data_IF_618997804954
#
_entry.id   IF_618997804954
#
_cell.length_a   1.000
_cell.length_b   1.000
_cell.length_c   1.000
_cell.angle_alpha   90.00
_cell.angle_beta   90.00
_cell.angle_gamma   90.00
#
_symmetry.space_group_name_H-M   'P 1'
#
loop_
_entity.id
_entity.type
_entity.pdbx_description
1 polymer ?
#
# COMPACT_ATOMS: atom_id res chain seq x y z
N UNK A 1 28.04 -2.41 2.31
CA UNK A 1 27.30 -2.48 3.54
C UNK A 1 26.32 -1.68 4.41
N UNK A 2 26.91 -0.44 4.21
CA UNK A 2 25.28 1.41 4.32
C UNK A 2 24.12 0.39 3.57
N UNK A 3 24.19 0.30 2.47
CA UNK A 3 22.80 0.30 1.43
C UNK A 3 22.14 -0.72 2.12
N UNK A 4 22.39 -2.11 2.39
CA UNK A 4 21.78 -3.45 3.06
C UNK A 4 21.29 -2.81 4.27
N UNK A 5 21.70 -1.60 5.15
CA UNK A 5 20.94 -1.31 6.28
C UNK A 5 20.01 -0.04 5.76
N UNK A 6 20.58 0.40 4.94
CA UNK A 6 19.17 1.41 4.54
C UNK A 6 18.04 0.98 4.21
N UNK A 7 18.20 -0.18 3.18
CA UNK A 7 17.34 -1.38 2.53
C UNK A 7 16.41 -2.16 3.42
N UNK A 8 17.38 -2.66 4.38
CA UNK A 8 16.59 -3.30 5.79
C UNK A 8 15.35 -2.37 6.68
N UNK A 9 16.23 -1.20 6.67
CA UNK A 9 14.99 -0.08 7.66
C UNK A 9 14.19 0.65 6.62
N UNK A 10 14.07 0.57 5.29
CA UNK A 10 13.04 1.00 4.25
C UNK A 10 12.10 -0.02 4.20
N UNK A 11 12.33 -1.39 4.59
CA UNK A 11 11.45 -2.78 4.45
C UNK A 11 10.47 -2.56 5.65
N UNK A 12 11.39 -2.40 6.91
CA UNK A 12 10.70 -2.49 8.14
C UNK A 12 9.70 -1.37 8.07
N UNK A 13 10.31 -0.02 7.93
CA UNK A 13 9.32 0.71 8.16
C UNK A 13 8.02 0.83 6.63
N UNK A 14 8.10 0.01 5.84
CA UNK A 14 6.86 0.37 4.67
C UNK A 14 6.35 -0.91 5.84
N UNK A 15 6.77 -1.91 6.43
CA UNK A 15 5.87 -3.40 6.96
C UNK A 15 5.16 -2.74 7.76
N UNK A 16 5.44 -1.69 9.05
CA UNK A 16 5.11 -1.39 10.15
C UNK A 16 3.98 -0.32 9.34
N UNK A 17 4.61 0.18 8.50
CA UNK A 17 3.26 1.31 7.89
C UNK A 17 1.76 1.03 6.81
N UNK A 18 2.36 -0.29 6.54
CA UNK A 18 1.47 -1.60 5.91
C UNK A 18 0.23 -2.06 7.00
N UNK A 19 1.01 -2.90 7.84
CA UNK A 19 -0.07 -3.20 9.25
C UNK A 19 -0.62 -1.70 9.81
N UNK A 20 0.08 -0.73 10.35
CA UNK A 20 -0.79 0.29 10.62
C UNK A 20 -1.87 0.98 9.88
N UNK A 21 -1.92 0.85 8.11
CA UNK A 21 -3.05 1.34 7.30
C UNK A 21 -4.17 0.50 7.11
N UNK A 22 -3.61 -1.37 7.29
CA UNK A 22 -4.34 -2.04 7.70
C UNK A 22 -5.22 -2.63 9.13
N UNK A 23 -4.79 -2.40 10.16
CA UNK A 23 -5.72 -1.68 10.90
C UNK A 23 -6.62 -0.32 11.27
N UNK A 24 -6.05 0.45 10.71
CA UNK A 24 -6.86 1.75 10.19
C UNK A 24 -8.08 1.61 8.99
N UNK A 25 -7.97 0.65 8.06
CA UNK A 25 -8.71 0.31 6.97
C UNK A 25 -9.99 -0.41 8.30
N UNK A 26 -9.42 -1.55 8.81
CA UNK A 26 -10.07 -2.78 9.22
C UNK A 26 -11.30 -1.47 10.30
N UNK A 27 -10.87 -0.77 11.18
CA UNK A 27 -11.27 0.21 12.15
C UNK A 27 -12.39 0.57 11.28
N UNK A 28 -12.06 1.47 10.38
CA UNK A 28 -12.89 2.21 9.60
C UNK A 28 -14.03 1.22 8.89
N UNK A 29 -13.69 0.53 8.29
CA UNK A 29 -14.35 -0.23 7.57
C UNK A 29 -15.58 -1.72 8.88
N UNK A 30 -15.30 -1.74 9.98
CA UNK A 30 -15.84 -2.27 10.81
C UNK A 30 -17.06 -1.21 11.62
N UNK A 31 -16.52 0.02 11.59
CA UNK A 31 -17.06 1.26 11.73
C UNK A 31 -18.25 1.74 11.04
N UNK A 32 -18.07 1.71 9.90
CA UNK A 32 -18.98 1.79 8.85
C UNK A 32 -20.00 0.63 8.24
N UNK A 33 -19.53 -0.62 8.15
CA UNK A 33 -20.91 -1.62 8.47
C UNK A 33 -21.68 -1.30 9.82
N UNK A 34 -21.15 -0.64 10.78
CA UNK A 34 -21.85 -0.84 11.88
C UNK A 34 -23.07 0.18 12.24
N UNK A 35 -22.57 1.27 11.65
CA UNK A 35 -23.70 2.48 10.65
C UNK A 35 -24.60 2.15 9.30
N UNK A 36 -23.85 1.63 8.34
CA UNK A 36 -25.01 0.73 7.62
C UNK A 36 -26.10 -0.02 8.11
N UNK A 37 -25.61 -0.80 8.70
CA UNK A 37 -27.25 -1.45 9.67
C UNK A 37 -27.85 -0.75 10.06
N UNK A 38 -27.20 -0.05 11.01
CA UNK A 38 -27.85 0.82 11.79
C UNK A 38 -29.25 1.99 10.76
N UNK A 39 -28.64 2.59 9.82
CA UNK A 39 -29.43 3.60 9.06
C UNK A 39 -29.76 2.50 7.56
N UNK A 40 -30.56 1.50 7.89
CA UNK A 40 -31.19 0.60 6.77
C UNK A 40 -30.54 -0.13 5.51
N UNK A 41 -29.19 -0.33 6.21
CA UNK A 41 -28.78 -1.14 5.45
C UNK A 41 -27.69 -0.53 4.29
N UNK A 42 -27.75 0.83 4.20
CA UNK A 42 -27.21 1.94 2.72
C UNK A 42 -25.56 1.62 2.92
N UNK A 43 -24.96 1.09 2.30
CA UNK A 43 -23.22 0.30 2.15
C UNK A 43 -22.54 2.00 1.64
N UNK A 44 -23.27 3.13 0.88
CA UNK A 44 -22.28 4.13 0.22
C UNK A 44 -21.20 4.84 1.02
N UNK A 45 -21.64 4.57 2.68
CA UNK A 45 -20.29 4.77 3.27
C UNK A 45 -18.87 4.25 3.50
N UNK A 46 -19.60 2.79 3.53
CA UNK A 46 -18.65 1.81 3.39
C UNK A 46 -17.73 1.77 2.10
N UNK A 47 -18.43 2.24 1.39
CA UNK A 47 -17.32 2.02 0.06
C UNK A 47 -16.44 3.20 -0.32
N UNK A 48 -17.20 4.68 0.15
CA UNK A 48 -16.57 5.91 -0.06
C UNK A 48 -15.12 5.64 1.12
N UNK A 49 -15.15 4.78 2.25
CA UNK A 49 -14.32 5.06 3.75
C UNK A 49 -13.34 4.45 3.19
N UNK A 50 -13.68 3.10 2.34
CA UNK A 50 -12.74 1.96 1.84
C UNK A 50 -11.92 2.56 0.71
N UNK A 51 -12.14 2.98 -0.15
CA UNK A 51 -11.52 3.77 -1.25
C UNK A 51 -10.90 4.74 -0.91
N UNK A 52 -11.44 5.23 0.40
CA UNK A 52 -10.27 6.52 1.10
C UNK A 52 -9.07 5.99 1.79
N UNK A 53 -9.43 4.55 2.50
CA UNK A 53 -8.01 4.06 3.26
C UNK A 53 -6.85 3.76 1.96
N UNK A 54 -7.88 3.12 0.90
CA UNK A 54 -6.60 2.74 -0.29
C UNK A 54 -5.75 3.93 -0.80
N UNK A 55 -6.81 4.75 -1.24
CA UNK A 55 -5.90 6.41 -1.36
C UNK A 55 -4.89 7.10 -0.26
N UNK A 56 -5.00 6.58 1.02
CA UNK A 56 -4.04 6.75 2.12
C UNK A 56 -3.35 6.37 1.84
N UNK A 57 -3.55 4.76 1.70
CA UNK A 57 -2.04 4.12 1.72
C UNK A 57 -1.51 4.41 0.59
N UNK A 58 -1.85 4.71 -0.47
CA UNK A 58 -1.32 4.99 -1.70
C UNK A 58 -0.60 6.60 -1.65
N UNK A 59 -1.23 7.33 -0.49
CA UNK A 59 0.15 8.49 -0.50
C UNK A 59 0.93 7.71 0.64
N UNK A 60 0.80 7.34 1.05
CA UNK A 60 2.21 6.79 2.37
C UNK A 60 3.33 6.27 1.51
N UNK A 61 2.88 5.33 0.66
CA UNK A 61 3.78 4.87 -0.07
C UNK A 61 4.23 5.18 -1.42
N UNK A 62 3.45 6.31 -2.18
CA UNK A 62 4.04 7.29 -2.68
C UNK A 62 5.36 8.18 -2.16
N UNK A 63 4.58 9.26 -1.08
CA UNK A 63 6.03 9.63 -0.46
C UNK A 63 6.99 9.00 -0.02
N UNK A 64 7.04 7.78 0.66
CA UNK A 64 8.23 6.74 1.06
C UNK A 64 9.10 6.57 -0.33
N UNK A 65 8.64 6.01 -1.60
CA UNK A 65 9.16 6.10 -2.36
C UNK A 65 9.55 6.84 -3.30
N UNK A 66 8.93 8.01 -3.56
CA UNK A 66 8.81 9.09 -4.22
C UNK A 66 11.14 10.15 -3.19
N UNK A 67 10.54 9.86 -2.20
CA UNK A 67 11.58 10.26 -1.22
C UNK A 67 13.15 9.57 -1.77
N UNK A 68 12.88 8.13 -1.48
CA UNK A 68 13.99 7.19 -1.83
C UNK A 68 14.30 7.59 -3.47
N UNK A 69 13.78 7.77 -3.89
CA UNK A 69 13.98 7.86 -5.64
C UNK A 69 14.34 9.13 -5.91
N UNK A 70 14.44 9.91 -5.29
CA UNK A 70 15.25 11.27 -5.09
C UNK A 70 16.40 11.17 -4.48
N UNK A 71 16.19 10.55 -3.44
CA UNK A 71 17.89 10.45 -3.24
C UNK A 71 18.69 9.77 -3.98
N UNK A 72 18.42 8.41 -4.23
CA UNK A 72 18.99 8.42 -4.92
C UNK A 72 19.37 8.25 -6.49
N UNK A 73 18.53 9.13 -6.81
CA UNK A 73 19.16 10.50 -8.30
C UNK A 73 20.64 11.06 -8.06
N UNK A 74 20.06 11.68 -6.54
CA UNK A 74 21.35 12.58 -6.13
C UNK A 74 22.58 11.67 -5.92
N UNK A 75 22.95 10.47 -5.38
CA UNK A 75 23.89 9.46 -5.65
C UNK A 75 24.42 8.89 -7.20
N UNK A 76 23.24 8.84 -7.90
CA UNK A 76 23.47 8.46 -8.84
C UNK A 76 24.74 9.62 -9.85
N UNK A 77 23.65 10.57 -9.62
CA UNK A 77 24.49 12.07 -10.35
C UNK A 77 25.66 12.10 -9.59
N UNK A 78 26.13 12.12 -8.72
CA UNK A 78 27.27 11.53 -7.79
C UNK A 78 28.37 10.62 -8.74
N UNK A 79 27.98 10.22 -9.04
CA UNK A 79 29.02 8.63 -9.42
C UNK A 79 28.69 7.62 -8.46
N UNK A 80 28.02 7.54 -7.33
CA UNK A 80 27.92 6.57 -6.51
C UNK A 80 27.64 5.59 -6.48
N UNK A 81 26.39 5.31 -7.32
CA UNK A 81 25.67 4.38 -7.68
C UNK A 81 25.43 4.46 -9.13
N UNK A 82 24.53 2.99 -9.49
CA UNK A 82 23.89 2.89 -10.82
C UNK A 82 22.68 3.10 -10.44
N UNK A 83 21.68 3.81 -11.43
CA UNK A 83 20.63 3.24 -10.95
C UNK A 83 19.93 2.20 -11.45
N UNK A 84 19.13 1.39 -10.93
CA UNK A 84 17.93 0.65 -10.36
C UNK A 84 16.61 0.84 -10.68
N UNK A 85 15.82 0.85 -12.29
CA UNK A 85 15.01 1.83 -11.51
C UNK A 85 13.81 0.35 -11.45
N UNK A 86 14.03 -0.74 -11.11
CA UNK A 86 13.31 -1.68 -10.99
C UNK A 86 13.46 -1.73 -9.13
N UNK A 87 14.00 -1.01 -8.28
CA UNK A 87 14.50 -0.93 -6.66
C UNK A 87 13.16 -0.84 -5.64
N UNK A 88 12.41 0.27 -6.54
CA UNK A 88 11.21 0.67 -6.15
C UNK A 88 9.96 -0.69 -5.82
N UNK A 89 10.20 -1.09 -7.27
CA UNK A 89 9.18 -2.94 -6.74
C UNK A 89 9.89 -3.62 -6.37
N UNK A 90 11.37 -3.65 -6.61
CA UNK A 90 11.49 -5.19 -5.70
C UNK A 90 11.58 -4.61 -3.90
N UNK A 91 11.63 -3.45 -3.34
CA UNK A 91 11.24 -2.87 -1.85
C UNK A 91 9.89 -3.40 -1.79
N UNK A 92 9.48 -2.86 -2.56
CA UNK A 92 8.08 -3.47 -1.90
C UNK A 92 7.54 -4.49 -2.49
N UNK A 93 7.83 -5.25 -3.10
CA UNK A 93 7.64 -6.45 -2.94
C UNK A 93 7.88 -7.72 -1.77
N UNK A 94 9.37 -7.13 -1.25
CA UNK A 94 9.66 -7.95 -0.07
C UNK A 94 8.96 -7.45 1.15
N UNK A 95 8.74 -5.72 1.11
CA UNK A 95 7.43 -5.15 1.99
C UNK A 95 6.55 -5.87 1.77
N UNK A 96 5.78 -6.58 1.07
CA UNK A 96 4.71 -7.10 0.66
C UNK A 96 4.35 -8.73 0.72
N UNK A 97 5.66 -9.68 1.49
CA UNK A 97 5.58 -10.68 1.67
C UNK A 97 4.74 -11.23 2.63
N UNK A 98 4.67 -10.56 3.87
CA UNK A 98 3.43 -10.97 4.60
C UNK A 98 2.19 -10.81 4.27
N UNK A 99 1.86 -9.86 3.61
CA UNK A 99 0.46 -9.78 3.11
C UNK A 99 0.01 -11.20 1.52
N UNK A 100 1.36 -11.36 1.09
CA UNK A 100 1.04 -12.33 0.32
C UNK A 100 1.09 -14.01 0.65
N UNK A 101 1.60 -13.67 2.18
CA UNK A 101 1.93 -15.02 2.65
C UNK A 101 0.14 -15.05 3.55
N UNK A 102 -0.21 -14.51 4.24
CA UNK A 102 -1.76 -14.14 4.73
C UNK A 102 -2.87 -14.26 4.02
N UNK A 103 -2.50 -13.58 2.76
CA UNK A 103 -3.81 -13.45 1.69
C UNK A 103 -3.60 -14.88 1.12
N UNK A 104 -2.46 -15.70 0.86
CA UNK A 104 -2.30 -16.85 0.21
C UNK A 104 -3.05 -18.11 1.70
N UNK A 105 -2.89 -18.03 2.43
CA UNK A 105 -4.00 -18.93 3.20
C UNK A 105 -5.76 -18.64 3.53
N UNK A 106 -5.52 -17.11 3.33
CA UNK A 106 -7.42 -16.89 3.33
C UNK A 106 -8.09 -17.44 2.13
N UNK A 107 -7.07 -17.70 0.97
CA UNK A 107 -7.60 -17.81 -0.33
C UNK A 107 -7.47 -19.67 -0.07
N UNK A 108 -6.69 -20.17 0.43
CA UNK A 108 -6.71 -21.76 0.64
C UNK A 108 -7.74 -21.86 1.54
N UNK A 109 -8.27 -21.20 2.62
CA UNK A 109 -9.57 -21.49 3.14
C UNK A 109 -10.63 -21.12 2.49
N UNK A 110 -10.78 -20.89 1.82
CA UNK A 110 -11.95 -20.85 0.50
C UNK A 110 -12.25 -22.49 -0.06
N UNK A 111 -10.79 -23.05 -0.32
CA UNK A 111 -11.14 -24.44 -0.81
C UNK A 111 -10.91 -25.36 0.40
N UNK A 112 -10.12 -25.44 1.33
CA UNK A 112 -9.89 -26.34 2.28
C UNK A 112 -10.33 -25.69 3.43
N UNK A 113 -11.64 -25.95 3.92
CA UNK A 113 -11.89 -25.37 5.33
C UNK A 113 -11.75 -26.38 6.19
N UNK A 114 -10.28 -25.68 7.24
CA UNK A 114 -9.86 -26.55 8.59
C UNK A 114 -9.52 -25.68 9.62
N UNK A 115 -9.59 -26.37 10.62
CA UNK A 115 -9.22 -25.19 11.83
C UNK A 115 -7.96 -24.16 11.48
N UNK A 116 -6.77 -24.93 10.97
CA UNK A 116 -5.45 -24.43 11.33
C UNK A 116 -5.79 -23.02 10.21
N UNK A 117 -5.69 -23.05 8.65
CA UNK A 117 -6.75 -22.20 8.06
C UNK A 117 -7.68 -21.66 7.82
N UNK A 118 -8.49 -21.77 8.82
CA UNK A 118 -9.38 -20.77 8.82
C UNK A 118 -8.93 -19.63 10.33
N UNK A 119 -8.03 -20.05 10.98
CA UNK A 119 -7.37 -19.40 12.18
C UNK A 119 -6.39 -18.27 11.23
N UNK A 120 -5.57 -19.04 10.40
CA UNK A 120 -4.78 -18.11 9.83
C UNK A 120 -5.42 -17.06 9.06
N UNK A 121 -6.36 -17.52 8.00
CA UNK A 121 -7.43 -16.50 7.61
C UNK A 121 -7.93 -15.80 8.08
N UNK A 122 -8.55 -15.80 9.71
CA UNK A 122 -8.57 -14.80 10.36
C UNK A 122 -7.77 -13.48 10.76
N UNK A 123 -6.38 -13.94 10.57
CA UNK A 123 -5.30 -13.11 10.57
C UNK A 123 -5.05 -12.03 9.66
N UNK A 124 -5.49 -12.42 8.26
CA UNK A 124 -5.14 -11.83 6.92
C UNK A 124 -6.09 -10.58 7.23
N UNK A 125 -7.24 -10.02 7.84
CA UNK A 125 -7.98 -8.85 7.71
C UNK A 125 -6.72 -7.70 8.54
N UNK A 126 -5.72 -8.16 9.30
CA UNK A 126 -4.96 -7.73 9.84
C UNK A 126 -3.66 -6.73 9.14
N UNK A 127 -3.72 -8.00 7.86
CA UNK A 127 -2.40 -7.32 7.13
C UNK A 127 -3.21 -6.69 6.04
N UNK A 128 -4.83 -7.02 5.24
CA UNK A 128 -5.31 -6.88 4.27
C UNK A 128 -6.51 -5.16 4.30
N UNK A 129 -6.46 -5.20 5.63
CA UNK A 129 -8.03 -4.37 6.03
C UNK A 129 -7.86 -3.41 5.79
N UNK A 130 -7.04 -2.58 4.81
CA UNK A 130 -7.32 -1.61 4.02
C UNK A 130 -8.10 -2.14 2.82
N UNK A 131 -8.17 -2.98 2.21
CA UNK A 131 -8.73 -4.02 1.26
C UNK A 131 -10.44 -4.65 1.45
N UNK A 132 -10.49 -4.27 2.89
CA UNK A 132 -11.59 -4.79 2.92
C UNK A 132 -12.93 -4.74 2.07
N UNK A 133 -12.85 -3.99 1.21
CA UNK A 133 -14.33 -2.82 0.50
C UNK A 133 -14.18 -4.59 -1.26
N UNK A 134 -12.99 -5.11 -1.21
CA UNK A 134 -12.95 -5.91 -2.44
C UNK A 134 -13.00 -7.58 -1.87
N UNK A 135 -13.04 -7.81 -0.70
CA UNK A 135 -12.85 -9.16 -0.06
C UNK A 135 -14.15 -9.16 1.03
N UNK A 136 -14.66 -8.50 1.26
CA UNK A 136 -15.82 -8.52 1.99
C UNK A 136 -16.94 -9.13 1.92
N UNK A 137 -17.46 -10.05 2.10
CA UNK A 137 -19.64 -10.03 1.86
C UNK A 137 -20.19 -8.83 1.41
N UNK A 138 -20.52 -8.13 2.48
CA UNK A 138 -20.60 -6.77 2.35
C UNK A 138 -20.36 -6.12 1.47
N UNK A 139 -18.75 -5.88 1.22
CA UNK A 139 -18.30 -5.03 0.01
C UNK A 139 -18.79 -6.04 -1.28
N UNK A 140 -17.35 -5.69 -2.27
CA UNK A 140 -17.83 -6.73 -4.17
C UNK A 140 -17.45 -7.77 -3.54
N UNK A 141 -17.36 -8.58 -2.67
CA UNK A 141 -17.19 -10.00 -2.15
C UNK A 141 -16.41 -10.42 -3.07
N UNK A 142 -15.38 -10.09 -4.00
CA UNK A 142 -14.49 -10.66 -4.80
C UNK A 142 -13.84 -11.82 -4.34
N UNK A 143 -13.53 -11.91 -2.46
CA UNK A 143 -12.35 -12.85 -1.90
C UNK A 143 -13.54 -14.18 -2.02
N UNK A 144 -14.74 -14.43 -2.16
CA UNK A 144 -15.60 -15.40 -2.44
C UNK A 144 -15.81 -15.84 -4.05
N UNK A 145 -16.20 -15.02 -4.06
CA UNK A 145 -16.14 -15.39 -6.18
C UNK A 145 -14.99 -15.64 -6.93
N UNK A 146 -13.71 -14.92 -6.67
CA UNK A 146 -12.35 -14.71 -6.58
C UNK A 146 -11.65 -15.18 -5.78
N UNK A 147 -11.30 -16.31 -5.57
CA UNK A 147 -10.17 -16.26 -3.85
C UNK A 147 -8.67 -16.03 -4.25
N UNK A 148 -8.31 -15.58 -5.33
CA UNK A 148 -6.88 -15.53 -5.96
C UNK A 148 -6.75 -13.98 -5.53
N UNK A 149 -7.92 -12.92 -5.28
CA UNK A 149 -7.66 -12.02 -5.29
C UNK A 149 -6.72 -11.64 -3.93
N UNK A 150 -6.90 -12.57 -2.89
CA UNK A 150 -5.94 -12.25 -1.81
C UNK A 150 -4.45 -11.97 -1.89
N UNK A 151 -4.12 -12.41 -3.30
CA UNK A 151 -2.67 -12.45 -3.24
C UNK A 151 -2.75 -11.17 -4.01
N UNK A 152 -3.65 -11.28 -5.13
CA UNK A 152 -3.35 -10.06 -6.00
C UNK A 152 -3.75 -8.43 -5.32
N UNK A 153 -4.23 -8.42 -3.69
CA UNK A 153 -4.20 -7.46 -3.41
C UNK A 153 -3.04 -6.71 -2.82
N UNK A 154 -1.51 -6.94 -3.05
CA UNK A 154 -0.24 -6.39 -3.27
C UNK A 154 0.07 -5.57 -4.14
N UNK A 155 -1.03 -6.16 -5.84
CA UNK A 155 -0.13 -5.37 -7.00
C UNK A 155 -0.58 -3.75 -6.73
N UNK A 156 -1.73 -3.21 -6.52
CA UNK A 156 -1.73 -2.03 -6.23
C UNK A 156 -0.64 -0.87 -5.92
N UNK A 157 0.08 -1.84 -4.73
CA UNK A 157 1.32 -1.60 -3.73
C UNK A 157 2.21 -1.25 -4.63
N UNK A 158 2.33 -2.34 -5.24
CA UNK A 158 3.53 -2.75 -6.09
C UNK A 158 3.71 -1.31 -7.10
N UNK A 159 2.49 -1.26 -7.86
CA UNK A 159 2.34 -0.17 -8.75
C UNK A 159 2.56 0.97 -8.83
N UNK A 160 1.92 1.39 -7.76
CA UNK A 160 1.88 2.70 -6.81
C UNK A 160 4.09 2.69 -6.40
N UNK A 161 4.57 2.39 -5.84
CA UNK A 161 5.58 2.24 -5.72
C UNK A 161 6.67 2.23 -6.52
N UNK A 162 6.56 1.49 -7.59
CA UNK A 162 7.20 1.49 -8.76
C UNK A 162 7.41 3.04 -9.73
N UNK A 163 6.01 4.06 -9.56
CA UNK A 163 5.64 4.58 -10.30
C UNK A 163 5.79 5.83 -9.45
N UNK A 164 6.04 6.00 -7.81
CA UNK A 164 6.49 6.80 -6.69
C UNK A 164 7.83 6.84 -7.42
N UNK A 165 8.95 5.59 -7.27
CA UNK A 165 10.12 5.51 -7.57
C UNK A 165 10.83 6.36 -8.25
N UNK A 166 10.06 5.83 -9.89
CA UNK A 166 10.22 6.39 -11.18
C UNK A 166 10.55 8.38 -10.74
N UNK A 167 9.26 8.74 -10.39
CA UNK A 167 8.79 10.06 -10.11
C UNK A 167 9.70 10.47 -9.11
N UNK A 168 10.13 10.05 -8.43
CA UNK A 168 11.22 10.49 -7.48
C UNK A 168 12.91 10.79 -7.94
N UNK A 169 13.15 9.51 -9.26
CA UNK A 169 14.52 9.59 -9.74
C UNK A 169 14.15 11.00 -10.93
N UNK A 170 12.82 10.86 -11.60
CA UNK A 170 12.88 12.31 -12.03
C UNK A 170 12.59 13.58 -11.98
N UNK A 171 13.05 13.23 -10.77
CA UNK A 171 12.15 15.27 -9.89
C UNK A 171 11.29 15.15 -9.84
N UNK A 172 9.69 14.95 -10.58
CA UNK A 172 8.22 14.89 -10.44
C UNK A 172 8.14 14.91 -9.15
N UNK A 173 7.32 16.34 -8.71
CA UNK A 173 6.41 16.29 -7.59
C UNK A 173 4.94 16.14 -7.90
N UNK A 174 4.25 15.15 -7.36
CA UNK A 174 2.76 15.70 -7.86
C UNK A 174 2.08 15.63 -6.46
N UNK A 175 2.04 15.60 -5.71
CA UNK A 175 2.10 15.72 -4.60
C UNK A 175 1.97 17.14 -3.62
N UNK A 176 2.85 17.74 -3.45
CA UNK A 176 3.47 18.88 -3.06
C UNK A 176 4.35 19.71 -4.23
N UNK A 177 3.75 20.69 -5.07
CA UNK A 177 4.69 21.31 -6.08
C UNK A 177 4.97 22.16 -5.29
N UNK A 178 6.78 22.42 -5.50
CA UNK A 178 7.09 23.78 -5.35
C UNK A 178 6.14 24.92 -5.22
N UNK A 179 6.51 25.69 -4.08
CA UNK A 179 6.25 26.96 -4.66
C UNK A 179 7.00 27.92 -6.08
N UNK A 180 6.41 28.27 -7.10
CA UNK A 180 7.23 28.93 -8.19
C UNK A 180 7.91 29.93 -7.69
N UNK A 181 9.23 29.77 -7.05
CA UNK A 181 10.14 30.48 -6.86
C UNK A 181 10.05 32.18 -7.95
N UNK A 182 9.35 33.41 -7.34
CA UNK A 182 9.13 34.34 -7.87
C UNK A 182 10.98 34.77 -8.89
N UNK A 183 10.55 34.52 -10.22
CA UNK A 183 11.22 34.47 -11.19
C UNK A 183 11.54 36.23 -11.39
N UNK A 184 11.31 36.99 -10.65
CA UNK A 184 11.26 38.69 -10.63
C UNK A 184 11.90 39.11 -9.83
N UNK A 185 13.33 39.22 -9.50
CA UNK A 185 13.91 40.12 -8.57
C UNK A 185 15.13 40.35 -9.71
N UNK A 186 15.47 39.95 -10.93
CA UNK A 186 16.58 40.36 -11.02
C UNK A 186 16.64 41.43 -12.79
N UNK A 187 15.60 42.06 -13.15
CA UNK A 187 15.42 42.87 -13.78
C UNK A 187 15.44 44.52 -13.40
N UNK A 188 16.21 44.44 -12.59
CA UNK A 188 16.59 45.97 -12.75
C UNK A 188 18.04 46.63 -12.84
#
# INVERSE_FOLDING_TARGET
MEQSKENRSLISKLIVNHIAMSIFGLIMAITTRFLANRNGGNKTLYYIVGILAILLYAVVLYVNFWEKGAKDKIRVDSGRMKLNIYYGLWISFLANIPTIIFGGFAMINCYVQSNLTGFLAAISPLYNGMYTIFTDMEGLALGTYFPPIFIFLCVPALAVSFVSYILGVKGYKCLFPEPKKQQNQNRE
#
